data_IF_571626742654
#
_entry.id   IF_571626742654
#
_cell.length_a   1.000
_cell.length_b   1.000
_cell.length_c   1.000
_cell.angle_alpha   90.00
_cell.angle_beta   90.00
_cell.angle_gamma   90.00
#
_symmetry.space_group_name_H-M   'P 1'
#
loop_
_entity.id
_entity.type
_entity.pdbx_description
1 polymer ?
#
# COMPACT_ATOMS: atom_id res chain seq x y z
N UNK A 1 9.64 0.76 -16.76
CA UNK A 1 9.94 -0.42 -16.45
C UNK A 1 8.58 -0.96 -15.59
N UNK A 2 7.89 -2.08 -16.53
CA UNK A 2 6.98 -2.62 -16.69
C UNK A 2 7.05 -3.86 -15.28
N UNK A 3 5.88 -3.55 -14.02
CA UNK A 3 6.20 -4.67 -13.18
C UNK A 3 5.90 -6.26 -13.75
N UNK A 4 6.87 -6.86 -13.50
CA UNK A 4 6.71 -8.40 -13.21
C UNK A 4 5.70 -8.92 -12.80
N UNK A 5 4.70 -9.85 -13.24
CA UNK A 5 3.57 -9.96 -13.33
C UNK A 5 3.52 -11.01 -11.91
N UNK A 6 4.71 -11.75 -11.12
CA UNK A 6 4.66 -12.21 -10.22
C UNK A 6 5.14 -11.60 -8.70
N UNK A 7 5.34 -10.05 -9.44
CA UNK A 7 5.48 -9.33 -8.57
C UNK A 7 3.83 -8.49 -7.96
N UNK A 8 3.21 -8.38 -9.06
CA UNK A 8 2.12 -7.76 -8.85
C UNK A 8 0.75 -8.58 -8.30
N UNK A 9 0.79 -10.13 -8.56
CA UNK A 9 0.52 -11.11 -7.94
C UNK A 9 0.81 -11.29 -6.68
N UNK A 10 2.34 -11.10 -6.09
CA UNK A 10 2.16 -10.85 -4.88
C UNK A 10 2.19 -9.85 -3.70
N UNK A 11 1.78 -8.37 -4.39
CA UNK A 11 1.25 -7.71 -3.56
C UNK A 11 0.04 -7.84 -3.62
N UNK A 12 -0.90 -8.31 -4.81
CA UNK A 12 -2.52 -8.37 -4.58
C UNK A 12 -2.40 -9.07 -3.67
N UNK A 13 -1.99 -10.49 -3.35
CA UNK A 13 -2.00 -11.68 -2.80
C UNK A 13 -1.84 -11.04 -0.94
N UNK A 14 -0.85 -10.26 -0.66
CA UNK A 14 -0.24 -9.71 0.40
C UNK A 14 -1.10 -8.35 0.95
N UNK A 15 -1.99 -7.88 0.07
CA UNK A 15 -2.84 -6.96 0.40
C UNK A 15 -4.17 -7.13 0.77
N UNK A 16 -4.68 -8.63 1.16
CA UNK A 16 -5.46 -9.26 1.87
C UNK A 16 -5.43 -9.50 2.67
N UNK A 17 -6.13 -8.58 4.19
CA UNK A 17 -5.90 -8.92 5.04
C UNK A 17 -7.40 -9.31 6.03
N UNK A 18 -7.29 -9.21 7.49
CA UNK A 18 -8.63 -9.76 7.87
C UNK A 18 -9.97 -8.66 8.34
N UNK A 19 -9.61 -7.46 7.64
CA UNK A 19 -10.41 -6.34 7.96
C UNK A 19 -11.05 -5.92 6.54
N UNK A 20 -12.21 -5.98 6.43
CA UNK A 20 -13.14 -6.32 5.34
C UNK A 20 -12.62 -4.14 4.53
N UNK A 21 -12.82 -3.21 5.32
CA UNK A 21 -12.73 -1.71 5.29
C UNK A 21 -11.22 -1.68 5.08
N UNK A 22 -10.25 -2.32 5.30
CA UNK A 22 -9.04 -2.51 4.89
C UNK A 22 -8.69 -2.76 3.36
N UNK A 23 -9.25 -3.98 3.29
CA UNK A 23 -9.62 -5.36 2.06
C UNK A 23 -9.84 -3.88 0.87
N UNK A 24 -10.65 -3.26 1.41
CA UNK A 24 -11.91 -2.41 0.12
C UNK A 24 -10.69 -1.20 0.01
N UNK A 25 -10.09 -0.39 0.84
CA UNK A 25 -9.27 0.50 0.73
C UNK A 25 -8.24 0.33 -0.04
N UNK A 26 -7.46 -0.97 0.27
CA UNK A 26 -6.27 -1.58 -0.21
C UNK A 26 -6.83 -1.95 -2.16
N UNK A 27 -7.59 -2.75 -2.09
CA UNK A 27 -7.89 -2.97 -3.41
C UNK A 27 -7.90 -1.78 -4.34
N UNK A 28 -9.17 -0.80 -3.92
CA UNK A 28 -9.19 0.68 -4.73
C UNK A 28 -8.00 1.09 -5.02
N UNK A 29 -6.69 1.36 -4.22
CA UNK A 29 -5.74 2.18 -4.42
C UNK A 29 -4.81 1.16 -5.74
N UNK A 30 -5.13 -0.28 -5.17
CA UNK A 30 -3.83 -1.15 -6.22
C UNK A 30 -5.15 -1.23 -7.59
N UNK A 31 -6.20 -1.09 -7.81
CA UNK A 31 -6.78 -0.71 -8.86
C UNK A 31 -6.63 0.13 -9.77
N UNK A 32 -6.65 1.46 -9.03
CA UNK A 32 -6.03 2.65 -9.81
C UNK A 32 -4.69 2.75 -9.74
N UNK A 33 -3.75 2.54 -9.11
CA UNK A 33 -2.05 2.77 -9.03
C UNK A 33 -1.58 1.50 -9.11
N UNK A 34 -1.53 0.46 -9.53
CA UNK A 34 -0.64 -0.70 -9.40
C UNK A 34 -0.34 -1.08 -10.85
N UNK A 35 -0.62 -0.11 -12.12
CA UNK A 35 -0.12 0.07 -13.06
C UNK A 35 0.94 1.04 -13.74
N UNK A 36 0.72 2.17 -12.55
CA UNK A 36 1.61 3.60 -12.23
C UNK A 36 2.36 3.26 -11.43
N UNK A 37 2.30 2.69 -10.50
CA UNK A 37 3.35 2.60 -9.76
C UNK A 37 4.80 2.21 -10.07
N UNK A 38 5.52 2.98 -9.46
CA UNK A 38 7.15 2.27 -9.75
C UNK A 38 7.64 1.23 -8.89
N UNK A 39 9.24 0.96 -9.32
CA UNK A 39 9.52 -0.27 -8.30
C UNK A 39 9.68 0.35 -6.69
N UNK A 40 10.82 1.77 -6.72
CA UNK A 40 10.58 2.02 -5.41
C UNK A 40 9.33 2.16 -4.58
N UNK A 41 8.20 3.10 -5.03
CA UNK A 41 7.16 3.07 -4.29
C UNK A 41 6.43 1.39 -3.88
N UNK A 42 6.54 0.40 -4.91
CA UNK A 42 6.15 -0.67 -4.61
C UNK A 42 7.24 -1.38 -3.73
N UNK A 43 7.99 -1.28 -3.38
CA UNK A 43 9.51 -1.50 -2.12
C UNK A 43 8.85 -0.74 -1.19
N UNK A 44 8.24 0.66 -0.89
CA UNK A 44 8.14 0.98 -0.10
C UNK A 44 6.44 0.42 0.12
N UNK A 45 5.79 0.10 -0.43
CA UNK A 45 4.63 -0.67 -0.22
C UNK A 45 4.54 -1.90 0.51
N UNK A 46 5.64 -2.47 -0.18
CA UNK A 46 6.25 -3.93 0.62
C UNK A 46 6.42 -3.78 1.74
N UNK A 47 7.04 -2.91 2.42
CA UNK A 47 7.10 -2.35 3.47
C UNK A 47 6.08 -2.60 4.66
N UNK A 48 5.32 -1.24 4.10
CA UNK A 48 3.93 -1.19 4.59
C UNK A 48 2.85 -2.36 4.76
N UNK A 49 2.85 -3.54 4.01
CA UNK A 49 2.62 -4.80 4.46
C UNK A 49 3.44 -5.81 5.05
N UNK A 50 4.30 -4.95 5.55
CA UNK A 50 5.07 -5.97 6.51
C UNK A 50 4.72 -5.86 7.64
N UNK A 51 4.01 -4.61 8.09
CA UNK A 51 3.49 -3.74 9.68
C UNK A 51 2.16 -4.83 9.86
N UNK A 52 1.90 -4.50 11.29
CA UNK A 52 0.46 -5.11 12.01
C UNK A 52 -0.61 -4.03 11.48
N UNK A 53 -2.02 -4.48 11.31
CA UNK A 53 -2.89 -3.96 10.74
C UNK A 53 -3.13 -2.52 11.91
N UNK A 54 -2.87 -3.28 13.13
CA UNK A 54 -2.70 -1.66 14.00
C UNK A 54 -1.51 -0.63 13.41
N UNK A 55 -0.56 -0.88 13.14
CA UNK A 55 0.40 0.36 12.79
C UNK A 55 0.17 0.79 11.38
N UNK A 56 -0.87 0.06 10.33
CA UNK A 56 -1.00 0.15 9.01
C UNK A 56 -2.55 1.39 9.23
N UNK A 57 -3.12 0.76 9.91
CA UNK A 57 -4.20 1.68 10.66
C UNK A 57 -3.94 2.86 11.43
N UNK A 58 -3.25 3.03 11.86
CA UNK A 58 -2.82 4.48 12.52
C UNK A 58 -2.05 5.11 11.52
N UNK A 59 -1.54 4.86 10.77
CA UNK A 59 -0.30 5.44 9.55
C UNK A 59 -1.69 6.21 8.65
N UNK A 60 -2.58 4.93 8.48
CA UNK A 60 -3.89 5.61 7.53
C UNK A 60 -4.88 6.89 7.80
N UNK A 61 -4.56 6.86 9.56
CA UNK A 61 -5.67 7.39 9.85
C UNK A 61 -4.41 8.91 10.53
N UNK A 62 -3.39 9.04 10.46
CA UNK A 62 -2.29 9.82 10.63
C UNK A 62 -2.08 9.84 12.06
N UNK A 63 -2.33 9.01 12.50
CA UNK A 63 -1.29 8.95 13.75
C UNK A 63 -0.19 8.71 14.08
N UNK A 64 0.43 7.87 13.37
CA UNK A 64 1.66 7.87 12.59
C UNK A 64 2.51 8.48 11.29
N UNK A 65 3.32 9.50 11.97
CA UNK A 65 3.85 9.73 9.94
C UNK A 65 4.49 9.18 9.68
N UNK A 66 4.35 9.12 8.44
CA UNK A 66 5.69 8.34 7.42
C UNK A 66 6.93 9.20 7.90
N UNK A 67 8.27 8.61 7.90
CA UNK A 67 9.29 8.86 7.65
C UNK A 67 9.78 9.71 6.70
N UNK A 68 9.81 8.71 5.58
CA UNK A 68 10.55 9.25 3.89
C UNK A 68 9.08 9.63 3.28
N UNK A 69 9.50 10.46 2.35
CA UNK A 69 8.93 11.12 1.54
C UNK A 69 8.21 9.94 0.56
N UNK A 70 8.53 9.34 0.09
CA UNK A 70 8.04 8.19 -0.31
C UNK A 70 6.59 7.26 -0.08
N UNK A 71 6.85 7.10 1.43
CA UNK A 71 6.04 6.80 2.62
C UNK A 71 4.67 7.80 2.40
N UNK A 72 5.00 8.78 2.73
CA UNK A 72 4.06 9.65 2.70
C UNK A 72 3.52 10.10 1.53
N UNK A 73 4.16 10.36 -0.12
CA UNK A 73 3.24 10.39 -1.43
C UNK A 73 2.65 8.62 -1.40
N UNK A 74 3.24 8.22 -0.89
CA UNK A 74 2.00 6.30 -1.04
C UNK A 74 1.21 6.02 -0.12
N UNK A 75 1.38 6.81 1.51
CA UNK A 75 -0.03 6.67 2.10
C UNK A 75 -1.04 7.88 1.12
N UNK A 76 -0.99 8.67 1.59
CA UNK A 76 -1.39 9.82 0.76
C UNK A 76 -2.55 9.52 -0.20
N UNK A 77 -1.68 8.31 -1.61
CA UNK A 77 -2.82 8.20 -2.54
C UNK A 77 -3.45 6.56 -2.16
N UNK A 78 -3.07 6.16 -0.87
CA UNK A 78 -4.02 4.88 -0.74
C UNK A 78 -4.77 6.10 0.18
N UNK A 79 -5.01 7.14 1.17
CA UNK A 79 -6.01 7.93 1.26
C UNK A 79 -6.58 8.45 0.55
N UNK A 80 -6.41 8.93 -0.45
CA UNK A 80 -7.28 9.57 -1.45
C UNK A 80 -7.77 8.42 -2.82
N UNK A 81 -7.41 7.26 -3.06
CA UNK A 81 -8.03 6.21 -3.58
C UNK A 81 -9.80 6.17 -3.73
#
# INVERSE_FOLDING_TARGET
MLLDKNRKERILWRSRRGLLEMDLLLERFLSKHLDTLTEEEITVYDGFLQLSDNDFLDMAMGRKDPQEILEIELMNKIRNS
#
